data_IF_768113535244
#
_entry.id   IF_768113535244
#
_cell.length_a   1.000
_cell.length_b   1.000
_cell.length_c   1.000
_cell.angle_alpha   90.00
_cell.angle_beta   90.00
_cell.angle_gamma   90.00
#
_symmetry.space_group_name_H-M   'P 1'
#
loop_
_entity.id
_entity.type
_entity.pdbx_description
1 polymer ?
#
# COMPACT_ATOMS: atom_id res chain seq x y z
N UNK A 1 12.84 20.99 -9.64
CA UNK A 1 13.37 20.62 -8.13
C UNK A 1 12.94 21.17 -6.97
N UNK A 2 12.39 22.85 -7.35
CA UNK A 2 11.98 23.35 -6.48
C UNK A 2 11.07 22.82 -5.52
N UNK A 3 9.81 22.45 -6.71
CA UNK A 3 8.97 21.76 -6.12
C UNK A 3 9.01 20.25 -4.98
N UNK A 4 9.89 19.28 -5.25
CA UNK A 4 10.08 18.82 -4.37
C UNK A 4 10.60 18.94 -3.19
N UNK A 5 11.30 20.10 -3.15
CA UNK A 5 12.38 20.92 -2.06
C UNK A 5 11.16 21.31 -0.79
N UNK A 6 9.96 21.82 -2.03
CA UNK A 6 8.68 22.61 -1.07
C UNK A 6 7.87 21.33 -0.47
N UNK A 7 7.72 20.35 -1.22
CA UNK A 7 6.87 19.41 -0.37
C UNK A 7 7.63 18.51 0.83
N UNK A 8 9.45 18.30 0.26
CA UNK A 8 9.96 18.55 1.50
C UNK A 8 10.10 19.27 3.28
N UNK A 9 9.65 20.73 2.62
CA UNK A 9 9.17 21.39 3.61
C UNK A 9 8.29 21.24 4.12
N UNK A 10 7.05 20.99 3.40
CA UNK A 10 5.56 20.81 4.02
C UNK A 10 5.47 19.61 5.08
N UNK A 11 6.53 18.78 4.53
CA UNK A 11 6.59 17.35 5.71
C UNK A 11 6.80 17.47 7.13
N UNK A 12 8.31 18.11 7.04
CA UNK A 12 8.70 18.91 7.79
C UNK A 12 7.88 19.65 9.06
N UNK A 13 7.46 20.69 8.17
CA UNK A 13 5.86 21.48 8.83
C UNK A 13 5.06 20.46 9.87
N UNK A 14 4.70 19.74 8.86
CA UNK A 14 3.75 18.45 9.52
C UNK A 14 4.16 17.60 10.57
N UNK A 15 5.81 17.29 10.59
CA UNK A 15 6.37 16.57 11.32
C UNK A 15 6.78 17.52 13.30
N UNK A 16 6.52 18.61 13.01
CA UNK A 16 7.19 19.83 13.32
C UNK A 16 5.30 20.16 14.35
N UNK A 17 4.08 20.30 13.48
CA UNK A 17 2.92 20.85 13.61
C UNK A 17 1.99 19.31 14.46
N UNK A 18 2.20 18.47 14.09
CA UNK A 18 1.18 17.04 14.76
C UNK A 18 2.05 16.63 15.49
N UNK A 19 3.79 16.61 15.96
CA UNK A 19 4.78 15.83 17.16
C UNK A 19 4.73 14.68 15.98
N UNK A 20 4.35 14.29 15.41
CA UNK A 20 4.87 13.03 14.80
C UNK A 20 5.73 12.48 13.81
N UNK A 21 6.87 11.80 13.48
CA UNK A 21 7.81 11.38 13.12
C UNK A 21 8.07 11.01 11.56
N UNK A 22 7.93 11.37 10.18
CA UNK A 22 7.64 10.75 9.21
C UNK A 22 9.10 9.50 8.79
N UNK A 23 8.18 7.96 8.73
CA UNK A 23 9.09 7.35 8.21
C UNK A 23 9.96 7.16 7.39
N UNK A 24 10.74 7.79 6.38
CA UNK A 24 11.39 7.99 5.20
C UNK A 24 11.86 6.33 4.67
N UNK A 25 12.37 5.86 5.53
CA UNK A 25 12.43 4.13 5.23
C UNK A 25 11.17 3.69 4.84
N UNK A 26 10.53 3.77 5.40
CA UNK A 26 9.00 2.98 4.63
C UNK A 26 8.23 3.97 3.63
N UNK A 27 8.85 5.20 3.07
CA UNK A 27 8.31 6.44 2.21
C UNK A 27 9.20 5.52 1.00
N UNK A 28 8.44 6.10 -0.29
CA UNK A 28 9.48 6.00 -1.28
C UNK A 28 9.01 6.69 -2.57
N UNK A 29 9.28 7.43 -3.23
CA UNK A 29 8.91 8.06 -4.45
C UNK A 29 8.60 7.23 -5.62
N UNK A 30 7.51 7.47 -6.52
CA UNK A 30 7.28 6.92 -7.44
C UNK A 30 7.06 8.19 -8.49
N UNK A 31 7.53 7.68 -9.55
CA UNK A 31 7.10 8.69 -10.95
C UNK A 31 6.29 8.12 -11.63
N UNK A 32 5.11 8.77 -11.88
CA UNK A 32 3.90 8.75 -12.38
C UNK A 32 4.21 8.93 -14.19
N UNK A 33 4.22 8.44 -15.23
CA UNK A 33 4.44 9.26 -16.49
C UNK A 33 5.56 8.93 -17.27
N UNK A 34 5.48 9.14 -18.12
CA UNK A 34 6.70 8.98 -19.43
C UNK A 34 7.48 10.82 -19.26
N UNK A 35 8.30 11.18 -18.78
CA UNK A 35 9.23 12.53 -18.84
C UNK A 35 10.58 11.79 -18.34
N UNK A 36 11.74 12.62 -18.89
CA UNK A 36 13.07 12.94 -19.00
C UNK A 36 13.84 12.86 -18.03
N UNK A 37 12.94 13.42 -16.48
CA UNK A 37 13.77 13.39 -15.52
C UNK A 37 14.34 12.30 -15.19
N UNK A 38 15.21 12.20 -14.39
CA UNK A 38 15.88 10.44 -13.72
C UNK A 38 15.24 10.68 -12.14
N UNK A 39 14.69 9.43 -11.70
CA UNK A 39 13.54 8.95 -10.91
C UNK A 39 14.59 9.50 -9.33
N UNK A 40 16.39 9.11 -9.80
CA UNK A 40 17.33 9.14 -8.96
C UNK A 40 17.20 10.30 -8.22
N UNK A 41 17.54 11.68 -8.79
CA UNK A 41 17.23 13.04 -7.92
C UNK A 41 16.09 13.25 -7.25
N UNK A 42 15.20 12.39 -7.70
CA UNK A 42 13.77 12.92 -6.13
C UNK A 42 14.22 11.92 -5.34
N UNK A 43 14.17 10.38 -5.40
CA UNK A 43 14.98 9.90 -4.15
C UNK A 43 15.66 10.72 -3.10
N UNK A 44 17.07 11.51 -4.01
CA UNK A 44 17.78 11.87 -2.90
C UNK A 44 17.76 13.25 -2.05
N UNK A 45 16.52 13.79 -2.47
CA UNK A 45 16.47 15.44 -2.30
C UNK A 45 14.79 14.83 -0.78
N UNK A 46 14.24 14.32 -1.36
CA UNK A 46 13.29 13.45 -0.41
C UNK A 46 14.17 12.48 0.84
N UNK A 47 15.64 12.16 0.35
CA UNK A 47 15.42 11.50 1.37
C UNK A 47 15.07 9.77 1.48
N UNK A 48 14.34 9.31 0.75
CA UNK A 48 13.21 8.41 0.70
C UNK A 48 13.86 7.12 -0.51
N UNK A 49 13.04 6.07 -0.71
CA UNK A 49 13.18 4.63 -1.67
C UNK A 49 12.87 4.96 -2.54
N UNK A 50 13.89 4.76 -3.92
CA UNK A 50 12.90 4.92 -5.15
C UNK A 50 12.17 3.38 -5.54
N UNK A 51 10.85 4.18 -5.94
CA UNK A 51 9.68 2.67 -6.41
C UNK A 51 9.31 3.08 -7.73
N UNK A 52 9.14 1.91 -8.47
CA UNK A 52 7.75 1.80 -9.72
C UNK A 52 6.18 1.98 -9.20
N UNK A 53 5.89 2.47 -9.86
CA UNK A 53 4.18 2.15 -9.69
C UNK A 53 3.53 1.15 -9.29
N UNK A 54 4.29 -0.02 -9.78
CA UNK A 54 3.67 -1.45 -9.35
C UNK A 54 3.86 -1.72 -7.72
N UNK A 55 4.13 -0.74 -6.79
CA UNK A 55 4.10 -0.83 -5.12
C UNK A 55 3.12 -1.08 -4.70
N UNK A 56 2.83 -1.78 -3.65
CA UNK A 56 1.92 -2.67 -2.96
C UNK A 56 1.35 -0.95 -1.74
N UNK A 57 0.26 -1.02 -2.32
CA UNK A 57 -0.38 0.21 -0.99
C UNK A 57 -1.56 -0.64 -0.48
N UNK A 58 -1.78 -0.80 1.10
CA UNK A 58 -2.84 -1.45 1.67
C UNK A 58 -3.64 -3.13 1.07
N UNK A 59 -2.34 -3.46 0.48
CA UNK A 59 -2.24 -4.92 -0.08
C UNK A 59 -2.31 -4.98 -1.24
N UNK A 60 -3.04 -3.99 -1.73
CA UNK A 60 -2.82 -4.20 -3.67
C UNK A 60 -1.40 -3.18 -4.17
N UNK A 61 -1.51 -3.62 -5.01
CA UNK A 61 -0.34 -2.94 -6.21
C UNK A 61 -1.15 -1.67 -7.10
N UNK A 62 -0.52 -0.56 -6.97
CA UNK A 62 -0.35 0.50 -7.18
C UNK A 62 -0.97 0.46 -8.57
N UNK A 63 -1.30 1.17 -9.77
CA UNK A 63 -0.56 1.17 -11.11
C UNK A 63 -0.97 0.04 -11.71
N UNK A 64 -1.67 -0.81 -11.27
CA UNK A 64 -1.72 -2.65 -11.95
C UNK A 64 -3.22 -2.26 -12.41
N UNK A 65 -3.96 -3.08 -13.39
CA UNK A 65 -4.83 -2.88 -13.93
C UNK A 65 -6.21 -3.77 -12.92
N UNK A 66 -7.22 -3.22 -12.21
CA UNK A 66 -8.03 -4.04 -11.82
C UNK A 66 -8.76 -5.17 -12.54
N UNK A 67 -9.20 -4.85 -13.81
CA UNK A 67 -9.58 -5.77 -14.14
C UNK A 67 -9.52 -7.03 -14.90
N UNK A 68 -7.69 -7.33 -14.54
CA UNK A 68 -6.48 -8.25 -14.54
C UNK A 68 -6.78 -9.11 -13.10
N UNK A 69 -7.30 -10.72 -13.71
CA UNK A 69 -7.69 -11.58 -12.20
C UNK A 69 -6.86 -11.29 -11.39
N UNK A 70 -5.15 -11.65 -11.93
CA UNK A 70 -4.22 -11.31 -11.09
C UNK A 70 -3.50 -10.47 -10.16
N UNK A 71 -4.67 -8.84 -10.40
CA UNK A 71 -4.52 -7.88 -9.18
C UNK A 71 -5.07 -8.35 -8.51
N UNK A 72 -5.75 -9.29 -7.93
CA UNK A 72 -7.00 -9.69 -7.07
C UNK A 72 -6.15 -10.62 -6.10
N UNK A 73 -5.23 -11.60 -6.77
CA UNK A 73 -4.80 -12.62 -5.77
C UNK A 73 -3.94 -12.20 -4.35
N UNK A 74 -3.57 -11.03 -4.34
CA UNK A 74 -3.41 -11.10 -3.30
C UNK A 74 -4.57 -10.88 -1.79
N UNK A 75 -5.64 -10.09 -2.60
CA UNK A 75 -6.91 -9.60 -1.85
C UNK A 75 -7.58 -11.35 -1.33
N UNK A 76 -7.76 -12.63 -2.73
CA UNK A 76 -8.14 -13.40 -2.72
C UNK A 76 -7.32 -14.47 -1.62
N UNK A 77 -5.43 -14.21 -1.65
CA UNK A 77 -4.63 -15.24 -0.67
C UNK A 77 -5.27 -14.93 0.62
N UNK A 78 -4.87 -13.50 1.24
CA UNK A 78 -5.61 -13.08 2.39
C UNK A 78 -6.73 -13.22 2.90
N UNK A 79 -8.48 -13.59 2.08
CA UNK A 79 -8.97 -14.25 2.61
C UNK A 79 -9.44 -15.43 2.64
N UNK A 80 -8.56 -16.72 2.00
CA UNK A 80 -8.44 -17.57 1.68
C UNK A 80 -7.71 -18.00 3.38
N UNK A 81 -6.21 -17.48 3.71
CA UNK A 81 -5.90 -17.52 4.89
C UNK A 81 -6.59 -17.40 5.99
N UNK A 82 -7.60 -16.55 6.41
CA UNK A 82 -8.39 -16.07 7.05
C UNK A 82 -9.40 -16.99 7.42
N UNK A 83 -9.92 -17.98 6.16
CA UNK A 83 -11.13 -18.82 6.10
C UNK A 83 -10.71 -20.20 6.17
N UNK A 84 -8.61 -20.63 6.08
CA UNK A 84 -8.78 -21.58 6.07
C UNK A 84 -8.51 -22.44 8.02
N UNK A 85 -8.51 -21.57 8.84
CA UNK A 85 -9.29 -22.91 10.29
C UNK A 85 -11.00 -22.71 10.02
N UNK A 86 -11.46 -22.33 9.23
CA UNK A 86 -12.44 -22.61 9.11
C UNK A 86 -13.40 -23.90 8.69
N UNK A 87 -12.55 -24.43 7.77
CA UNK A 87 -12.70 -25.46 7.37
C UNK A 87 -12.58 -26.75 8.33
N UNK A 88 -12.42 -26.90 9.36
CA UNK A 88 -12.46 -27.98 10.23
C UNK A 88 -13.61 -28.51 10.50
N UNK A 89 -14.15 -29.55 11.14
CA UNK A 89 -15.01 -30.49 11.19
C UNK A 89 -15.84 -30.27 12.51
N UNK A 90 -15.64 -28.84 12.95
CA UNK A 90 -16.37 -28.12 14.40
C UNK A 90 -17.13 -27.39 14.21
N UNK A 91 -17.51 -26.45 13.00
CA UNK A 91 -18.43 -25.61 12.54
C UNK A 91 -19.65 -25.83 11.82
N UNK A 92 -20.77 -25.62 11.91
CA UNK A 92 -22.06 -26.19 12.00
C UNK A 92 -22.45 -25.07 10.27
N UNK A 93 -23.29 -25.37 9.53
CA UNK A 93 -23.77 -24.26 8.96
C UNK A 93 -24.27 -22.48 9.31
N UNK A 94 -24.83 -23.01 10.69
CA UNK A 94 -25.03 -21.56 11.04
C UNK A 94 -24.38 -20.65 11.63
N UNK A 95 -22.96 -21.34 12.08
CA UNK A 95 -21.84 -20.87 12.28
C UNK A 95 -21.10 -20.14 11.62
N UNK A 96 -20.90 -20.99 10.01
CA UNK A 96 -20.20 -20.45 8.97
C UNK A 96 -20.51 -19.24 8.21
N UNK A 97 -22.29 -19.43 8.29
CA UNK A 97 -23.08 -18.58 7.84
C UNK A 97 -22.60 -16.92 8.64
N UNK A 98 -22.90 -17.30 10.02
CA UNK A 98 -22.86 -15.72 11.16
C UNK A 98 -20.85 -15.54 11.01
N UNK A 99 -19.99 -16.44 10.80
CA UNK A 99 -18.90 -16.08 10.55
C UNK A 99 -18.66 -15.08 8.94
N UNK A 100 -18.78 -15.91 7.86
CA UNK A 100 -19.14 -15.19 6.70
C UNK A 100 -19.53 -13.84 6.66
N UNK A 101 -20.98 -13.46 7.75
CA UNK A 101 -21.66 -11.89 8.04
C UNK A 101 -20.66 -11.24 8.36
N UNK A 102 -20.12 -11.69 9.77
CA UNK A 102 -19.36 -11.05 10.51
C UNK A 102 -17.86 -10.29 9.88
N UNK A 103 -16.93 -11.66 8.77
CA UNK A 103 -15.73 -11.15 8.74
C UNK A 103 -15.79 -9.59 7.58
N UNK A 104 -15.11 -9.01 8.43
CA UNK A 104 -14.73 -7.44 7.49
C UNK A 104 -14.12 -7.81 5.86
N UNK A 105 -14.82 -7.94 4.95
CA UNK A 105 -14.29 -8.33 3.94
C UNK A 105 -13.94 -6.31 3.08
#
# INVERSE_FOLDING_TARGET
MEYLRNVKMILRCFEMASGLRINFHKSCVVKVGKGRHSEDCWADVLKCQKAMLTVTYLGLPLGARPSAKVFWDPVINRIEKRLAPWKRKFLNKGERLTLIKTSPL
#
